data_IF_861503932566
#
_entry.id   IF_861503932566
#
_cell.length_a   1.000
_cell.length_b   1.000
_cell.length_c   1.000
_cell.angle_alpha   90.00
_cell.angle_beta   90.00
_cell.angle_gamma   90.00
#
_symmetry.space_group_name_H-M   'P 1'
#
loop_
_entity.id
_entity.type
_entity.pdbx_description
1 polymer ?
#
# COMPACT_ATOMS: atom_id res chain seq x y z
N UNK A 1 2.47 0.45 -14.07
CA UNK A 1 1.88 2.24 -14.94
C UNK A 1 1.28 3.25 -13.98
N UNK A 2 2.02 4.39 -13.96
CA UNK A 2 1.46 5.56 -13.43
C UNK A 2 0.92 6.32 -14.09
N UNK A 3 -0.33 6.30 -14.68
CA UNK A 3 -1.17 6.53 -16.02
C UNK A 3 -1.78 8.21 -15.80
N UNK A 4 -1.83 8.52 -14.87
CA UNK A 4 -2.84 9.56 -14.34
C UNK A 4 -2.20 10.53 -13.17
N UNK A 5 -2.36 11.72 -13.53
CA UNK A 5 -1.89 12.47 -12.31
C UNK A 5 -3.16 12.47 -11.19
N UNK A 6 -2.60 13.89 -10.45
CA UNK A 6 -3.30 13.28 -9.38
C UNK A 6 -4.79 14.17 -9.03
N UNK A 7 -4.71 15.04 -10.44
CA UNK A 7 -6.02 15.67 -10.73
C UNK A 7 -7.44 15.42 -11.23
N UNK A 8 -6.56 14.23 -12.14
CA UNK A 8 -7.44 13.31 -12.73
C UNK A 8 -8.15 12.37 -11.90
N UNK A 9 -6.94 11.70 -10.86
CA UNK A 9 -7.73 10.95 -9.92
C UNK A 9 -8.60 11.67 -8.73
N UNK A 10 -8.33 12.57 -8.75
CA UNK A 10 -8.95 13.35 -7.45
C UNK A 10 -10.69 13.89 -8.42
N UNK A 11 -11.02 14.20 -9.19
CA UNK A 11 -11.92 14.27 -10.71
C UNK A 11 -12.61 13.11 -10.74
N UNK A 12 -12.04 12.46 -10.32
CA UNK A 12 -12.82 10.40 -10.56
C UNK A 12 -13.69 10.14 -8.68
N UNK A 13 -13.17 11.01 -7.30
CA UNK A 13 -13.20 10.81 -6.51
C UNK A 13 -14.98 11.07 -5.91
N UNK A 14 -15.54 10.34 -5.30
CA UNK A 14 -16.99 10.98 -4.68
C UNK A 14 -16.51 12.37 -4.04
N UNK A 15 -17.51 13.08 -4.10
CA UNK A 15 -17.43 14.98 -3.33
C UNK A 15 -17.32 14.59 -1.63
N UNK A 16 -17.88 13.18 -1.20
CA UNK A 16 -17.07 13.46 -0.02
C UNK A 16 -15.47 13.34 0.79
N UNK A 17 -14.88 12.82 -0.11
CA UNK A 17 -13.29 12.13 0.25
C UNK A 17 -13.16 13.77 -0.63
N UNK A 18 -13.17 14.70 -1.17
CA UNK A 18 -12.54 16.07 -1.80
C UNK A 18 -12.84 17.14 -0.33
N UNK A 19 -13.52 16.21 0.74
CA UNK A 19 -13.68 17.51 2.07
C UNK A 19 -12.39 17.33 2.71
N UNK A 20 -12.16 19.09 3.70
CA UNK A 20 -12.88 20.40 3.51
C UNK A 20 -12.17 20.96 1.80
N UNK A 21 -10.95 19.90 0.92
CA UNK A 21 -10.82 21.07 0.16
C UNK A 21 -10.30 19.96 -0.63
N UNK A 22 -10.79 20.13 -2.01
CA UNK A 22 -10.09 19.37 -2.82
C UNK A 22 -8.97 19.87 -3.66
N UNK A 23 -8.21 20.70 -3.03
CA UNK A 23 -6.42 21.46 -3.66
C UNK A 23 -5.85 20.53 -2.96
N UNK A 24 -6.44 21.16 -1.85
CA UNK A 24 -5.72 20.14 -0.33
C UNK A 24 -5.29 18.55 -0.92
N UNK A 25 -6.90 17.55 -0.87
CA UNK A 25 -6.76 16.59 -1.61
C UNK A 25 -5.37 15.97 -2.93
N UNK A 26 -6.02 16.92 -3.63
CA UNK A 26 -5.12 16.79 -4.99
C UNK A 26 -3.22 16.87 -4.47
N UNK A 27 -3.41 18.22 -3.47
CA UNK A 27 -1.79 18.57 -2.98
C UNK A 27 -0.90 16.62 -2.32
N UNK A 28 -2.10 16.22 -1.49
CA UNK A 28 -1.90 14.98 -0.58
C UNK A 28 -1.64 13.98 -2.02
N UNK A 29 -2.64 13.74 -2.27
CA UNK A 29 -2.24 12.52 -3.64
C UNK A 29 -1.31 12.84 -4.90
N UNK A 30 -0.10 13.71 -4.32
CA UNK A 30 0.56 14.08 -5.28
C UNK A 30 1.65 13.23 -5.13
N UNK A 31 2.00 14.02 -3.49
CA UNK A 31 3.07 13.63 -2.81
C UNK A 31 2.48 12.17 -2.27
N UNK A 32 1.81 11.78 -1.79
CA UNK A 32 1.54 10.30 -2.12
C UNK A 32 1.53 9.35 -3.06
N UNK A 33 2.03 9.55 -4.51
CA UNK A 33 1.48 9.05 -6.23
C UNK A 33 3.01 8.11 -5.94
N UNK A 34 3.94 7.99 -5.04
CA UNK A 34 5.44 7.77 -5.02
C UNK A 34 4.99 5.76 -4.34
N UNK A 35 4.06 5.90 -3.77
CA UNK A 35 3.22 4.50 -2.76
C UNK A 35 2.88 3.68 -3.19
N UNK A 36 2.41 3.84 -4.28
CA UNK A 36 0.91 3.09 -4.80
C UNK A 36 2.18 1.89 -5.94
N UNK A 37 2.13 1.12 -5.50
CA UNK A 37 2.65 -0.15 -6.50
C UNK A 37 2.17 -0.23 -7.72
N UNK A 38 2.59 -0.49 -8.50
CA UNK A 38 1.98 -0.50 -10.16
C UNK A 38 1.82 -2.00 -10.54
N UNK A 39 1.79 -3.38 -9.78
CA UNK A 39 1.59 -4.41 -10.39
C UNK A 39 0.87 -5.44 -9.58
N UNK A 40 0.44 -4.52 -8.00
CA UNK A 40 -0.32 -5.25 -7.20
C UNK A 40 0.12 -6.24 -6.65
N UNK A 41 1.76 -6.97 -6.40
CA UNK A 41 1.88 -7.56 -5.60
C UNK A 41 2.68 -7.69 -4.30
N UNK A 42 2.68 -8.44 -3.69
CA UNK A 42 3.28 -8.54 -2.03
C UNK A 42 4.89 -8.25 -2.55
N UNK A 43 5.51 -7.17 -1.90
CA UNK A 43 7.20 -7.22 -2.64
C UNK A 43 7.82 -8.22 -1.55
N UNK A 44 9.32 -8.86 -2.46
CA UNK A 44 9.49 -9.75 -1.43
C UNK A 44 9.82 -9.63 -0.13
N UNK A 45 10.99 -8.82 -0.37
CA UNK A 45 10.93 -8.15 1.28
C UNK A 45 10.05 -7.49 2.40
N UNK A 46 9.20 -7.42 1.87
CA UNK A 46 8.15 -7.04 2.87
C UNK A 46 7.60 -7.51 3.90
N UNK A 47 6.96 -8.94 3.73
CA UNK A 47 6.69 -9.98 4.98
C UNK A 47 8.02 -9.87 6.04
N UNK A 48 8.94 -9.93 5.21
CA UNK A 48 10.19 -10.30 5.95
C UNK A 48 10.31 -9.14 7.09
N UNK A 49 10.60 -7.92 6.47
CA UNK A 49 11.00 -6.82 7.05
C UNK A 49 9.76 -6.37 8.17
N UNK A 50 8.55 -6.82 7.72
CA UNK A 50 7.39 -6.56 8.87
C UNK A 50 7.85 -7.42 9.93
N UNK A 51 7.74 -8.97 10.04
CA UNK A 51 8.42 -9.85 10.45
C UNK A 51 9.53 -9.24 11.55
N UNK A 52 10.70 -8.90 10.89
CA UNK A 52 11.74 -8.57 11.85
C UNK A 52 10.94 -7.00 12.75
N UNK A 53 10.54 -6.21 12.15
CA UNK A 53 9.73 -5.23 12.76
C UNK A 53 8.66 -5.61 14.22
N UNK A 54 8.10 -6.48 14.26
CA UNK A 54 7.16 -7.03 14.71
C UNK A 54 8.00 -7.79 16.11
N UNK A 55 9.20 -8.47 15.59
CA UNK A 55 9.56 -9.33 16.60
C UNK A 55 10.75 -8.04 17.55
N UNK A 56 10.62 -7.41 16.80
CA UNK A 56 11.73 -6.12 17.69
C UNK A 56 11.15 -5.31 18.55
N UNK A 57 9.42 -5.28 18.02
CA UNK A 57 9.39 -3.99 18.53
C UNK A 57 7.70 -4.17 19.39
N UNK A 58 7.24 -5.36 19.02
CA UNK A 58 5.54 -5.68 19.83
C UNK A 58 6.01 -6.86 20.99
N UNK A 59 5.82 -6.37 21.76
CA UNK A 59 6.24 -7.35 23.40
C UNK A 59 5.57 -8.41 23.19
N UNK A 60 4.10 -8.75 22.98
CA UNK A 60 3.46 -9.51 22.54
C UNK A 60 4.27 -10.57 21.55
N UNK A 61 4.98 -10.23 21.11
CA UNK A 61 5.55 -11.04 19.45
C UNK A 61 7.10 -11.20 19.92
N UNK A 62 7.43 -10.60 20.29
CA UNK A 62 9.02 -10.91 20.50
C UNK A 62 9.46 -12.38 20.88
N UNK A 63 10.33 -12.58 20.35
CA UNK A 63 10.83 -14.53 20.10
C UNK A 63 9.85 -14.96 19.73
N UNK A 64 8.34 -14.96 19.04
CA UNK A 64 7.65 -15.75 18.47
C UNK A 64 8.17 -15.58 16.65
N UNK A 65 7.57 -16.52 15.75
CA UNK A 65 7.59 -16.89 14.62
C UNK A 65 6.39 -16.90 13.91
N UNK A 66 6.05 -16.65 12.46
CA UNK A 66 5.46 -17.22 11.96
C UNK A 66 5.55 -17.85 10.38
N UNK A 67 4.99 -18.53 9.95
CA UNK A 67 4.99 -18.90 8.84
C UNK A 67 4.44 -18.04 7.61
N UNK A 68 5.23 -17.20 6.58
CA UNK A 68 4.89 -15.63 6.09
C UNK A 68 4.45 -16.35 4.82
N UNK A 69 4.68 -17.74 4.38
CA UNK A 69 4.11 -18.09 3.12
C UNK A 69 2.05 -18.61 3.32
N UNK A 70 1.91 -18.46 4.43
CA UNK A 70 0.68 -18.39 4.91
C UNK A 70 -0.09 -17.03 4.77
N UNK A 71 0.85 -15.99 5.19
CA UNK A 71 0.17 -14.54 5.53
C UNK A 71 0.27 -13.61 4.26
N UNK A 72 0.04 -14.27 2.74
CA UNK A 72 0.03 -13.93 1.67
C UNK A 72 0.55 -14.82 0.34
N UNK A 73 -0.17 -14.01 -0.40
CA UNK A 73 0.41 -14.89 -2.09
C UNK A 73 0.15 -14.09 -3.18
N UNK A 74 0.81 -13.96 -4.11
CA UNK A 74 1.01 -13.25 -5.22
C UNK A 74 0.19 -14.05 -6.47
N UNK A 75 -0.44 -15.36 -6.30
CA UNK A 75 -1.12 -16.17 -7.51
C UNK A 75 -1.94 -15.32 -7.90
N UNK A 76 -2.97 -14.29 -7.22
CA UNK A 76 -4.04 -13.87 -7.93
C UNK A 76 -3.47 -12.64 -8.81
N UNK A 77 -2.57 -11.76 -8.19
CA UNK A 77 -1.75 -10.84 -8.68
C UNK A 77 -1.36 -11.31 -10.16
N UNK A 78 -0.49 -12.58 -9.75
CA UNK A 78 -0.39 -12.50 -11.06
C UNK A 78 -1.03 -13.83 -12.03
N UNK A 79 -1.95 -14.25 -11.77
CA UNK A 79 -3.35 -14.17 -13.10
C UNK A 79 -3.48 -12.99 -13.54
N UNK A 80 -3.86 -12.11 -12.95
CA UNK A 80 -4.37 -10.74 -13.51
C UNK A 80 -3.32 -9.91 -14.36
N UNK A 81 -1.94 -9.97 -13.89
CA UNK A 81 -0.83 -9.30 -14.98
C UNK A 81 -0.82 -9.74 -16.15
#
# INVERSE_FOLDING_TARGET
MKAHSAAEIAAKMPADYLVPSKDLYVTALQNQLSIFGTDCKMPSAGPQTVLSIEQKYVSTFKGKNANLGETYTNEFANKAS
#
